data_IF_669531598793
#
_entry.id   IF_669531598793
#
_cell.length_a   1.000
_cell.length_b   1.000
_cell.length_c   1.000
_cell.angle_alpha   90.00
_cell.angle_beta   90.00
_cell.angle_gamma   90.00
#
_symmetry.space_group_name_H-M   'P 1'
#
loop_
_entity.id
_entity.type
_entity.pdbx_description
1 polymer ?
#
# COMPACT_ATOMS: atom_id res chain seq x y z
N UNK A 1 14.88 -0.95 -12.02
CA UNK A 1 15.44 0.44 -12.06
C UNK A 1 15.49 0.95 -13.31
N UNK A 2 14.25 1.84 -12.93
CA UNK A 2 14.34 2.79 -14.71
C UNK A 2 14.91 3.44 -14.98
N UNK A 3 15.36 4.67 -14.65
CA UNK A 3 16.57 5.73 -15.36
C UNK A 3 17.43 5.46 -13.92
N UNK A 4 18.54 5.92 -14.39
CA UNK A 4 19.72 6.57 -13.78
C UNK A 4 20.52 8.08 -14.71
N UNK A 5 20.84 8.83 -13.42
CA UNK A 5 21.32 10.18 -14.42
C UNK A 5 21.86 11.03 -13.10
N UNK A 6 23.07 11.91 -13.06
CA UNK A 6 23.40 12.35 -12.16
C UNK A 6 23.71 11.45 -10.41
N UNK A 7 24.79 10.39 -10.29
CA UNK A 7 24.41 9.39 -9.60
C UNK A 7 23.12 9.50 -8.65
N UNK A 8 21.76 9.81 -9.41
CA UNK A 8 20.62 9.64 -8.58
C UNK A 8 19.86 8.26 -9.05
N UNK A 9 19.16 7.40 -9.02
CA UNK A 9 18.97 6.23 -9.26
C UNK A 9 17.10 6.46 -8.87
N UNK A 10 16.14 6.56 -9.99
CA UNK A 10 15.28 6.68 -10.25
C UNK A 10 13.94 5.28 -10.61
N UNK A 11 12.93 5.13 -10.03
CA UNK A 11 12.08 4.27 -10.15
C UNK A 11 10.48 5.03 -10.29
N UNK A 12 9.72 4.69 -10.94
CA UNK A 12 8.40 5.15 -12.03
C UNK A 12 7.18 4.93 -11.23
N UNK A 13 6.76 5.19 -10.68
CA UNK A 13 5.17 4.80 -10.28
C UNK A 13 3.74 5.53 -11.07
N UNK A 14 3.50 4.62 -11.63
CA UNK A 14 1.53 5.47 -11.81
C UNK A 14 0.94 5.08 -10.85
N UNK A 15 0.28 6.22 -10.14
CA UNK A 15 -0.33 6.32 -9.04
C UNK A 15 -2.14 6.86 -9.11
N UNK A 16 -3.10 6.74 -8.85
CA UNK A 16 -4.15 7.38 -8.56
C UNK A 16 -4.26 8.38 -7.40
N UNK A 17 -4.66 9.51 -7.26
CA UNK A 17 -4.27 10.55 -6.94
C UNK A 17 -2.98 11.10 -5.99
N UNK A 18 -2.90 12.40 -5.52
CA UNK A 18 -1.82 13.14 -4.93
C UNK A 18 -0.87 12.51 -4.34
N UNK A 19 0.10 12.47 -4.37
CA UNK A 19 1.24 11.78 -3.41
C UNK A 19 1.76 13.04 -2.63
N UNK A 20 1.88 12.94 -1.21
CA UNK A 20 2.51 14.31 -0.37
C UNK A 20 4.20 13.79 -0.04
N UNK A 21 4.18 12.58 -0.10
CA UNK A 21 5.53 11.59 0.34
C UNK A 21 5.54 10.54 -0.29
N UNK A 22 7.13 9.90 -0.65
CA UNK A 22 6.98 8.57 -1.21
C UNK A 22 6.47 7.74 -0.44
N UNK A 23 5.76 6.74 -0.74
CA UNK A 23 5.33 4.94 0.00
C UNK A 23 6.33 4.35 0.79
N UNK A 24 6.59 4.34 1.44
CA UNK A 24 7.45 3.71 2.42
C UNK A 24 7.83 2.46 1.67
N UNK A 25 6.64 1.42 0.74
CA UNK A 25 7.20 0.20 0.04
C UNK A 25 7.86 0.87 -1.07
N UNK A 26 7.52 1.78 -2.27
CA UNK A 26 8.32 2.67 -2.66
C UNK A 26 9.82 3.05 -2.38
N UNK A 27 9.64 3.50 -1.30
CA UNK A 27 11.21 3.90 -0.85
C UNK A 27 12.26 2.96 -0.32
N UNK A 28 11.82 1.95 0.14
CA UNK A 28 12.58 0.54 -0.24
C UNK A 28 13.24 0.00 -1.11
N UNK A 29 12.13 0.01 -2.05
CA UNK A 29 12.17 -0.42 -3.22
C UNK A 29 13.48 0.20 -3.83
N UNK A 30 13.56 1.77 -4.15
CA UNK A 30 14.67 2.10 -4.54
C UNK A 30 16.00 2.38 -3.88
N UNK A 31 16.13 2.43 -2.39
CA UNK A 31 16.67 2.04 -1.63
C UNK A 31 17.70 0.35 -1.79
N UNK A 32 16.97 -0.78 -2.39
CA UNK A 32 17.49 -1.75 -2.28
C UNK A 32 18.23 -2.30 -3.90
N UNK A 33 17.25 -1.32 -5.24
CA UNK A 33 17.71 -1.32 -6.21
C UNK A 33 18.94 -0.35 -6.12
N UNK A 34 19.13 0.83 -5.52
CA UNK A 34 20.59 1.23 -5.93
C UNK A 34 21.73 0.65 -4.97
N UNK A 35 21.21 -0.31 -3.89
CA UNK A 35 22.38 -1.25 -3.64
C UNK A 35 22.54 -2.32 -5.20
N UNK A 36 21.93 -2.68 -5.34
CA UNK A 36 22.22 -3.91 -6.44
C UNK A 36 22.57 -3.39 -7.49
N UNK A 37 22.37 -1.83 -8.04
CA UNK A 37 23.24 -1.20 -9.01
C UNK A 37 24.79 -0.67 -8.90
N UNK A 38 25.17 -0.55 -7.52
CA UNK A 38 26.48 -0.55 -6.99
C UNK A 38 27.11 -1.82 -6.69
N UNK A 39 26.54 -2.56 -6.81
CA UNK A 39 27.20 -3.90 -6.89
C UNK A 39 27.24 -4.36 -8.44
N UNK A 40 27.07 -3.83 -9.34
CA UNK A 40 27.13 -3.68 -10.79
C UNK A 40 28.25 -2.64 -11.40
N UNK A 41 28.21 -1.89 -10.37
CA UNK A 41 29.60 -0.53 -10.62
C UNK A 41 28.91 0.84 -11.07
N UNK A 42 27.98 0.77 -10.46
CA UNK A 42 26.79 2.24 -11.25
C UNK A 42 26.71 2.97 -9.76
N UNK A 43 27.44 3.87 -9.63
CA UNK A 43 27.82 4.85 -8.29
C UNK A 43 26.31 5.65 -7.98
N UNK A 44 25.64 5.42 -6.85
CA UNK A 44 24.33 6.25 -6.39
C UNK A 44 24.72 6.69 -5.51
N UNK A 45 24.74 8.22 -5.00
CA UNK A 45 24.15 8.92 -4.29
C UNK A 45 23.00 9.48 -3.48
N UNK A 46 21.69 9.65 -4.29
CA UNK A 46 21.21 9.34 -3.77
C UNK A 46 19.53 8.74 -4.61
N UNK A 47 18.46 8.56 -4.20
CA UNK A 47 17.40 7.43 -5.34
C UNK A 47 16.00 8.31 -5.09
N UNK A 48 15.54 8.18 -6.02
CA UNK A 48 14.20 8.61 -6.82
C UNK A 48 13.04 8.12 -6.84
N UNK A 49 11.76 8.18 -6.28
CA UNK A 49 10.20 7.66 -6.71
C UNK A 49 9.74 9.14 -7.75
N UNK A 50 9.63 8.65 -8.95
CA UNK A 50 8.54 9.48 -9.36
C UNK A 50 7.49 8.94 -9.90
N UNK A 51 6.02 9.37 -9.20
CA UNK A 51 5.32 9.41 -9.18
C UNK A 51 4.11 9.94 -10.61
N UNK A 52 3.71 9.04 -11.01
CA UNK A 52 2.76 9.91 -12.41
C UNK A 52 1.80 9.41 -11.50
N UNK A 53 0.49 11.04 -11.82
CA UNK A 53 -0.71 10.63 -10.89
C UNK A 53 -1.68 11.23 -12.35
N UNK A 54 -2.32 9.58 -12.24
CA UNK A 54 -3.17 9.30 -13.36
C UNK A 54 -5.12 10.18 -13.37
N UNK A 55 -4.97 10.84 -11.72
CA UNK A 55 -6.03 11.50 -11.74
C UNK A 55 -5.91 12.98 -11.47
N UNK A 56 -4.68 13.13 -12.12
CA UNK A 56 -4.08 14.59 -12.04
C UNK A 56 -5.55 15.64 -12.58
N UNK A 57 -5.77 16.45 -12.23
CA UNK A 57 -7.16 16.95 -13.10
C UNK A 57 -6.48 18.71 -13.59
N UNK A 58 -5.91 19.04 -15.08
CA UNK A 58 -5.72 20.63 -15.50
C UNK A 58 -6.61 21.73 -15.00
N UNK A 59 -7.58 21.99 -14.97
CA UNK A 59 -8.61 22.55 -14.41
C UNK A 59 -8.47 22.81 -12.56
N UNK A 60 -8.34 21.69 -11.96
CA UNK A 60 -8.67 21.54 -10.97
C UNK A 60 -7.02 22.70 -9.70
N UNK A 61 -6.16 22.10 -11.00
CA UNK A 61 -4.37 22.89 -10.66
C UNK A 61 -4.37 24.45 -11.11
N UNK A 62 -5.61 25.09 -11.46
CA UNK A 62 -5.44 26.35 -12.13
C UNK A 62 -6.44 27.31 -11.02
N UNK A 63 -7.60 26.11 -10.13
CA UNK A 63 -8.26 27.08 -9.30
C UNK A 63 -8.05 26.65 -7.87
N UNK A 64 -7.39 25.70 -7.91
CA UNK A 64 -7.09 25.63 -6.61
C UNK A 64 -5.57 25.74 -6.17
N UNK A 65 -5.01 26.63 -5.39
CA UNK A 65 -3.40 26.65 -5.58
C UNK A 65 -3.03 25.78 -4.29
N UNK A 66 -3.49 24.83 -3.51
CA UNK A 66 -2.81 23.64 -2.91
C UNK A 66 -2.72 22.62 -3.90
N UNK A 67 -3.83 22.57 -4.75
CA UNK A 67 -3.73 20.94 -5.85
C UNK A 67 -2.43 21.38 -6.91
N UNK A 68 -1.60 20.22 -7.13
CA UNK A 68 -0.33 20.27 -7.49
C UNK A 68 -0.62 20.94 -8.77
N UNK A 69 0.41 21.31 -9.31
CA UNK A 69 0.70 22.10 -11.05
C UNK A 69 0.93 21.28 -11.86
N UNK A 70 1.68 19.93 -11.82
CA UNK A 70 1.36 19.02 -12.49
C UNK A 70 1.56 17.94 -12.42
N UNK A 71 1.44 16.70 -13.51
CA UNK A 71 0.94 15.54 -12.68
C UNK A 71 1.90 14.24 -12.51
N UNK A 72 3.31 15.47 -12.52
CA UNK A 72 4.24 14.62 -11.70
C UNK A 72 4.94 15.08 -10.64
N UNK A 73 4.85 14.15 -9.64
CA UNK A 73 5.77 14.64 -8.07
C UNK A 73 7.37 13.60 -7.95
N UNK A 74 8.20 14.43 -7.52
CA UNK A 74 9.80 13.59 -7.58
C UNK A 74 9.77 13.63 -5.79
N UNK A 75 10.05 12.82 -4.95
CA UNK A 75 10.74 12.73 -4.25
C UNK A 75 11.96 11.96 -4.42
N UNK A 76 12.99 12.76 -4.17
CA UNK A 76 14.52 12.54 -3.90
C UNK A 76 15.03 12.49 -2.22
N UNK A 77 16.44 11.26 -2.13
CA UNK A 77 16.33 11.14 -0.62
C UNK A 77 17.51 10.66 -1.01
N UNK A 78 18.51 11.22 -0.27
CA UNK A 78 19.66 10.41 -0.23
C UNK A 78 20.17 8.70 -0.58
N UNK A 79 20.91 7.79 -0.79
CA UNK A 79 21.33 7.02 -0.93
C UNK A 79 21.88 6.39 0.36
N UNK A 80 21.45 5.28 1.20
CA UNK A 80 21.73 4.94 2.54
C UNK A 80 21.96 3.12 2.40
N UNK A 81 23.60 3.03 2.17
CA UNK A 81 24.04 1.52 1.37
C UNK A 81 23.55 0.54 3.09
N UNK A 82 24.13 1.13 3.95
CA UNK A 82 23.80 0.24 5.44
C UNK A 82 22.44 -0.40 5.79
N UNK A 83 21.28 1.16 5.39
CA UNK A 83 19.95 0.67 5.22
C UNK A 83 19.62 -0.70 4.64
N UNK A 84 19.55 -0.42 3.15
CA UNK A 84 19.76 -1.15 1.91
C UNK A 84 20.28 -2.44 2.23
N UNK A 85 21.12 -2.90 2.14
CA UNK A 85 21.89 -3.84 2.86
C UNK A 85 21.32 -5.01 3.62
N UNK A 86 20.92 -3.81 4.80
CA UNK A 86 19.56 -4.28 5.90
C UNK A 86 18.56 -5.05 5.66
N UNK A 87 17.95 -4.52 4.47
CA UNK A 87 17.10 -4.82 3.87
C UNK A 87 16.92 -5.94 3.06
N UNK A 88 18.11 -5.95 2.02
CA UNK A 88 18.03 -7.25 1.10
C UNK A 88 18.58 -8.33 2.29
N UNK A 89 19.36 -8.38 3.46
CA UNK A 89 19.53 -9.67 4.00
C UNK A 89 18.55 -10.29 4.88
N UNK A 90 17.46 -9.27 5.42
CA UNK A 90 15.91 -9.20 6.44
C UNK A 90 15.19 -10.38 5.01
N UNK A 91 14.84 -9.41 4.16
CA UNK A 91 14.25 -9.99 2.87
C UNK A 91 14.83 -11.83 2.39
N UNK A 92 15.77 -11.55 2.24
CA UNK A 92 16.61 -13.09 2.07
C UNK A 92 16.60 -14.28 2.88
N UNK A 93 16.94 -13.66 4.08
CA UNK A 93 16.38 -14.58 5.36
C UNK A 93 14.98 -14.80 5.68
N UNK A 94 14.20 -14.18 5.30
CA UNK A 94 12.68 -14.95 5.32
C UNK A 94 12.54 -15.43 4.00
N UNK A 95 13.09 -15.55 2.83
CA UNK A 95 12.88 -16.47 2.19
C UNK A 95 13.51 -17.80 2.25
N UNK A 96 14.93 -17.76 2.99
CA UNK A 96 15.27 -19.22 3.38
C UNK A 96 14.60 -19.83 3.83
N UNK A 97 13.71 -18.99 5.41
CA UNK A 97 13.03 -19.67 6.45
C UNK A 97 11.37 -20.33 5.68
N UNK A 98 11.01 -19.48 4.72
CA UNK A 98 9.81 -20.11 3.87
C UNK A 98 10.39 -20.80 3.04
N UNK A 99 11.26 -21.35 2.69
CA UNK A 99 11.85 -22.31 1.83
C UNK A 99 12.12 -23.47 3.06
N UNK A 100 12.37 -23.33 3.73
CA UNK A 100 12.01 -24.60 4.88
C UNK A 100 11.09 -24.81 5.14
N UNK A 101 10.16 -24.35 5.23
CA UNK A 101 8.81 -24.61 5.66
C UNK A 101 7.96 -23.79 6.82
N UNK A 102 8.62 -22.79 7.19
CA UNK A 102 8.81 -21.56 7.96
C UNK A 102 8.06 -20.24 7.85
N UNK A 103 7.23 -20.22 6.75
CA UNK A 103 6.89 -18.61 5.94
C UNK A 103 6.29 -17.66 7.06
N UNK A 104 6.52 -16.23 7.87
CA UNK A 104 6.48 -15.62 8.32
C UNK A 104 5.17 -15.06 8.22
N UNK A 105 4.38 -14.43 9.08
CA UNK A 105 2.78 -13.87 8.95
C UNK A 105 2.82 -13.10 8.04
N UNK A 106 2.24 -12.79 6.98
CA UNK A 106 1.53 -11.11 6.68
C UNK A 106 0.94 -10.44 7.77
N UNK A 107 1.13 -9.16 8.11
CA UNK A 107 0.83 -8.11 8.62
C UNK A 107 -1.23 -7.68 8.04
N UNK A 108 -1.58 -7.57 8.68
CA UNK A 108 -2.98 -6.62 7.92
C UNK A 108 -2.39 -5.87 6.86
N UNK A 109 -1.32 -5.10 7.48
CA UNK A 109 -1.63 -3.74 5.87
C UNK A 109 -0.80 -4.84 4.21
N UNK A 110 -0.29 -5.68 4.45
CA UNK A 110 0.43 -6.78 3.77
C UNK A 110 -0.73 -7.62 3.17
N UNK A 111 -1.75 -8.26 3.77
CA UNK A 111 -2.75 -8.30 3.42
C UNK A 111 -3.99 -7.69 2.55
N UNK A 112 -3.91 -6.19 2.64
CA UNK A 112 -4.80 -5.22 2.85
C UNK A 112 -6.08 -5.22 3.25
N UNK A 113 -6.13 -5.82 4.39
CA UNK A 113 -7.10 -5.98 5.53
C UNK A 113 -7.96 -4.73 5.63
N UNK A 114 -9.40 -4.86 5.34
CA UNK A 114 -10.02 -3.65 5.79
C UNK A 114 -10.71 -4.37 7.07
N UNK A 115 -11.10 -3.25 7.97
CA UNK A 115 -11.81 -3.40 9.37
C UNK A 115 -13.42 -4.09 8.64
N UNK A 116 -13.86 -4.84 10.12
CA UNK A 116 -15.45 -4.65 9.55
C UNK A 116 -16.21 -3.51 9.77
N UNK A 117 -17.17 -3.49 9.17
CA UNK A 117 -17.89 -2.56 9.22
C UNK A 117 -19.89 -2.72 9.84
N UNK A 118 -20.08 -1.78 9.65
CA UNK A 118 -21.69 -2.14 10.42
C UNK A 118 -22.77 -1.07 9.81
N UNK A 119 -23.09 -1.43 9.02
CA UNK A 119 -24.60 -1.26 8.14
C UNK A 119 -25.82 -0.90 8.81
N UNK A 120 -26.39 0.10 8.77
CA UNK A 120 -27.94 0.14 9.08
C UNK A 120 -28.84 0.54 8.20
N UNK A 121 -29.53 -0.58 7.99
CA UNK A 121 -31.08 -0.52 7.21
C UNK A 121 -32.32 -1.14 7.47
N UNK A 122 -33.19 -0.94 7.15
CA UNK A 122 -33.97 -1.53 7.10
C UNK A 122 -34.31 -2.70 6.69
N UNK A 123 -35.15 -3.94 7.72
CA UNK A 123 -35.01 -5.64 7.28
C UNK A 123 -35.15 -5.96 5.87
N UNK A 124 -35.87 -5.72 5.53
CA UNK A 124 -36.24 -6.00 4.01
C UNK A 124 -35.42 -5.01 2.93
N UNK A 125 -34.33 -4.23 3.22
CA UNK A 125 -33.73 -3.15 2.37
C UNK A 125 -32.08 -4.00 2.24
N UNK A 126 -31.77 -4.20 1.04
CA UNK A 126 -30.34 -4.68 0.58
C UNK A 126 -29.59 -3.27 0.62
N UNK A 127 -30.24 -1.87 0.53
CA UNK A 127 -29.62 -0.85 0.84
C UNK A 127 -29.22 -0.61 1.93
N UNK A 128 -28.44 -0.23 2.64
CA UNK A 128 -27.68 0.86 3.76
C UNK A 128 -27.93 1.88 3.61
N UNK A 129 -28.86 2.78 4.50
CA UNK A 129 -28.87 3.95 5.01
C UNK A 129 -27.33 4.67 5.30
N UNK A 130 -26.61 3.77 6.00
CA UNK A 130 -25.23 4.38 6.28
C UNK A 130 -24.39 3.16 6.89
N UNK A 131 -23.30 2.90 6.80
CA UNK A 131 -22.68 2.30 7.26
C UNK A 131 -21.38 3.09 7.79
N UNK A 132 -21.11 2.34 8.98
CA UNK A 132 -19.84 2.94 10.30
C UNK A 132 -19.18 2.47 10.23
N UNK A 133 -17.68 2.62 10.92
CA UNK A 133 -16.74 2.26 11.31
C UNK A 133 -16.81 1.38 12.42
N UNK A 134 -17.73 1.21 13.47
CA UNK A 134 -17.56 0.94 14.66
C UNK A 134 -19.25 0.60 14.68
N UNK A 135 -19.28 -0.61 15.80
CA UNK A 135 -21.07 -1.01 16.36
C UNK A 135 -21.52 0.36 17.19
N UNK A 136 -20.74 0.65 18.08
CA UNK A 136 -21.14 1.84 19.00
C UNK A 136 -22.13 2.99 18.26
N UNK A 137 -20.64 3.63 16.77
CA UNK A 137 -21.70 4.91 16.31
C UNK A 137 -23.00 3.93 15.54
N UNK A 138 -22.82 2.81 15.18
CA UNK A 138 -24.22 2.45 14.29
C UNK A 138 -25.45 2.38 15.41
N UNK A 139 -25.15 2.00 16.76
CA UNK A 139 -26.10 1.70 17.83
C UNK A 139 -26.79 3.25 18.22
N UNK A 140 -25.61 4.25 18.32
CA UNK A 140 -26.08 5.79 18.32
C UNK A 140 -27.26 6.19 17.12
N UNK A 141 -26.66 5.88 16.18
CA UNK A 141 -27.37 6.05 14.81
C UNK A 141 -28.64 5.54 14.27
N UNK A 142 -29.17 4.87 15.15
CA UNK A 142 -30.20 3.56 14.87
C UNK A 142 -31.40 4.08 14.95
N UNK A 143 -32.14 3.54 13.97
CA UNK A 143 -33.69 4.54 13.98
C UNK A 143 -34.53 3.75 14.29
N UNK A 144 -35.82 3.40 15.03
CA UNK A 144 -37.01 2.99 14.76
C UNK A 144 -37.62 1.99 13.95
N UNK A 145 -37.48 0.73 13.71
CA UNK A 145 -37.62 -0.75 12.95
C UNK A 145 -36.43 -0.48 11.97
N UNK A 146 -34.90 0.02 11.96
CA UNK A 146 -33.97 -0.53 11.42
C UNK A 146 -33.09 -1.64 12.33
N UNK A 147 -32.30 -1.68 11.83
CA UNK A 147 -31.17 -3.01 12.17
C UNK A 147 -29.85 -3.01 11.84
N UNK A 148 -28.68 -3.32 12.60
CA UNK A 148 -27.36 -3.23 12.12
C UNK A 148 -27.04 -4.64 12.00
N UNK A 149 -26.79 -4.25 10.30
CA UNK A 149 -26.11 -5.77 9.63
C UNK A 149 -24.29 -5.89 9.64
N UNK A 150 -23.40 -6.47 10.58
CA UNK A 150 -22.00 -6.49 10.55
C UNK A 150 -22.06 -6.69 9.27
N UNK A 151 -20.70 -6.40 8.80
CA UNK A 151 -20.22 -6.37 7.10
C UNK A 151 -18.83 -7.36 7.65
N UNK A 152 -18.42 -7.92 7.43
CA UNK A 152 -17.07 -8.99 7.74
C UNK A 152 -15.99 -7.55 6.84
N UNK A 153 -14.88 -7.66 7.75
CA UNK A 153 -13.55 -7.10 6.64
C UNK A 153 -13.34 -7.96 5.49
N UNK A 154 -12.42 -7.45 4.72
CA UNK A 154 -12.06 -8.40 3.86
C UNK A 154 -10.40 -8.16 3.72
N UNK A 155 -9.50 -9.06 3.69
CA UNK A 155 -8.30 -9.34 3.09
C UNK A 155 -7.78 -9.33 2.12
N UNK A 156 -8.04 -8.19 1.03
CA UNK A 156 -8.39 -8.06 -0.62
C UNK A 156 -7.13 -8.61 -1.40
N UNK A 157 -5.44 -8.50 -0.48
CA UNK A 157 -4.78 -8.95 -1.10
C UNK A 157 -5.13 -9.96 -1.16
N UNK A 158 -5.19 -10.82 0.16
CA UNK A 158 -5.46 -12.42 -0.14
C UNK A 158 -6.33 -13.02 -1.11
N UNK A 159 -7.12 -12.84 -1.13
CA UNK A 159 -8.63 -13.45 -1.86
C UNK A 159 -8.56 -12.37 -3.12
N UNK A 160 -7.89 -11.64 -3.78
CA UNK A 160 -7.88 -11.38 -5.07
C UNK A 160 -6.22 -11.06 -5.96
N UNK A 161 -4.91 -11.55 -5.01
CA UNK A 161 -3.95 -11.39 -5.55
C UNK A 161 -2.65 -11.89 -4.97
N UNK A 162 -3.23 -12.58 -4.29
CA UNK A 162 -1.76 -13.18 -4.05
C UNK A 162 -1.96 -14.61 -4.56
N UNK A 163 -0.79 -15.06 -5.26
CA UNK A 163 -0.53 -16.79 -5.87
C UNK A 163 -0.66 -17.26 -4.99
N UNK A 164 -0.46 -17.37 -3.77
CA UNK A 164 -0.67 -18.31 -2.61
C UNK A 164 -1.57 -18.35 -1.53
N UNK A 165 -2.48 -17.87 -1.97
CA UNK A 165 -4.45 -17.73 -1.05
C UNK A 165 -4.36 -19.40 -1.27
N UNK A 166 -4.55 -20.24 -1.94
CA UNK A 166 -4.66 -21.19 -2.24
C UNK A 166 -4.32 -22.34 -1.46
N UNK A 167 -3.12 -22.39 -0.64
CA UNK A 167 -2.27 -23.22 -0.06
C UNK A 167 -1.39 -22.15 1.48
N UNK A 168 -2.25 -21.24 1.87
CA UNK A 168 -1.50 -19.93 3.07
C UNK A 168 -2.22 -20.63 3.84
N UNK A 169 -1.91 -21.26 4.84
CA UNK A 169 -2.56 -21.93 6.20
C UNK A 169 -2.92 -20.21 6.99
N UNK A 170 -2.14 -19.40 7.03
CA UNK A 170 -3.23 -18.58 7.48
C UNK A 170 -4.19 -17.78 6.95
N UNK A 171 -4.47 -17.56 5.28
CA UNK A 171 -5.48 -17.00 4.77
C UNK A 171 -6.78 -18.41 5.19
N UNK A 172 -6.47 -19.74 5.30
CA UNK A 172 -7.42 -20.45 5.03
C UNK A 172 -7.66 -20.84 6.31
N UNK A 173 -7.21 -20.23 7.44
CA UNK A 173 -7.81 -20.63 8.78
C UNK A 173 -8.65 -19.55 9.29
N UNK A 174 -8.11 -18.52 8.73
CA UNK A 174 -9.34 -16.98 8.93
C UNK A 174 -8.83 -15.88 10.12
N UNK A 175 -7.79 -16.24 10.22
CA UNK A 175 -6.75 -15.69 11.53
C UNK A 175 -6.25 -14.68 10.98
#
# INVERSE_FOLDING_TARGET
>A
MDYWSDNCLYDYKATGGVQEKAKDEHYKQVQMNAWLAEQNGIKCEYVGVVYFQRDWKYMQSKVDPSYPKTPIKIFIHPYDAEYAEKLISETVMEHHKAALGEPRRCTLDEQWAKPDTYAVKKPDSQRARRVYDTRSEAEENLKSGEVIEKRAGEKTFCSSFCGFAHCCPQFQSGI
#
